data_IF_528870118867
#
_entry.id   IF_528870118867
#
_cell.length_a   1.000
_cell.length_b   1.000
_cell.length_c   1.000
_cell.angle_alpha   90.00
_cell.angle_beta   90.00
_cell.angle_gamma   90.00
#
_symmetry.space_group_name_H-M   'P 1'
#
loop_
_entity.id
_entity.type
_entity.pdbx_description
1 polymer ?
#
# COMPACT_ATOMS: atom_id res chain seq x y z
N UNK A 1 13.68 -10.31 84.31
CA UNK A 1 11.65 -10.51 85.08
C UNK A 1 10.58 -10.48 84.17
N UNK A 2 10.07 -11.08 83.34
CA UNK A 2 8.51 -11.07 82.95
C UNK A 2 7.98 -11.24 84.34
N UNK A 3 6.59 -11.20 84.61
CA UNK A 3 5.46 -11.40 83.38
C UNK A 3 4.13 -9.80 83.02
N UNK A 4 3.66 -10.45 82.65
CA UNK A 4 1.92 -9.54 82.16
C UNK A 4 1.07 -10.10 81.20
N UNK A 5 0.82 -10.95 80.82
CA UNK A 5 -0.24 -11.63 79.67
C UNK A 5 -1.27 -10.78 79.75
N UNK A 6 -2.27 -10.55 78.94
CA UNK A 6 -3.61 -10.86 78.77
C UNK A 6 -4.22 -10.57 77.54
N UNK A 7 -4.56 -11.62 76.97
CA UNK A 7 -5.78 -11.67 75.57
C UNK A 7 -6.84 -12.61 76.57
N UNK A 8 -8.08 -12.99 76.46
CA UNK A 8 -8.63 -13.29 74.85
C UNK A 8 -9.77 -12.51 74.81
N UNK A 9 -10.97 -12.10 73.55
CA UNK A 9 -12.26 -13.31 73.22
C UNK A 9 -12.80 -12.97 71.85
N UNK A 10 -13.16 -14.08 71.31
CA UNK A 10 -13.58 -14.43 70.09
C UNK A 10 -15.13 -14.08 69.63
N UNK A 11 -15.78 -14.02 68.32
CA UNK A 11 -16.81 -14.41 68.35
C UNK A 11 -17.26 -13.53 66.97
N UNK A 12 -17.50 -14.60 65.79
CA UNK A 12 -17.69 -15.69 65.13
C UNK A 12 -19.50 -14.78 64.49
N UNK A 13 -18.91 -14.95 63.21
CA UNK A 13 -20.16 -15.01 62.38
C UNK A 13 -21.95 -14.21 61.90
N UNK A 14 -21.94 -13.39 60.95
CA UNK A 14 -23.22 -13.49 60.22
C UNK A 14 -22.96 -12.98 58.65
N UNK A 15 -23.15 -14.50 57.92
CA UNK A 15 -23.24 -13.90 56.20
C UNK A 15 -24.83 -13.15 55.96
N UNK A 16 -24.53 -12.12 55.28
CA UNK A 16 -25.71 -12.14 54.64
C UNK A 16 -25.27 -11.24 53.25
N UNK A 17 -25.23 -11.86 51.70
CA UNK A 17 -25.52 -11.75 50.66
C UNK A 17 -26.44 -10.87 50.41
N UNK A 18 -25.75 -9.83 49.43
CA UNK A 18 -26.38 -8.90 48.95
C UNK A 18 -26.23 -9.19 47.51
N UNK A 19 -27.33 -9.58 46.47
CA UNK A 19 -27.08 -9.49 44.94
C UNK A 19 -26.66 -8.40 44.34
N UNK A 20 -25.54 -8.40 43.75
CA UNK A 20 -25.16 -7.85 42.57
C UNK A 20 -26.47 -7.19 41.96
N UNK A 21 -27.01 -6.50 41.49
CA UNK A 21 -28.26 -5.95 40.44
C UNK A 21 -27.10 -5.94 39.27
N UNK A 22 -27.32 -6.90 38.31
CA UNK A 22 -27.37 -6.34 36.91
C UNK A 22 -27.34 -4.99 35.81
N UNK A 23 -26.13 -4.37 35.49
CA UNK A 23 -26.67 -2.88 34.98
C UNK A 23 -27.26 -3.80 33.56
N UNK A 24 -28.49 -3.05 33.46
CA UNK A 24 -29.35 -3.44 32.09
C UNK A 24 -28.24 -2.62 30.85
N UNK A 25 -27.45 -3.11 30.15
CA UNK A 25 -26.92 -2.83 29.18
C UNK A 25 -27.89 -2.78 27.83
N UNK A 26 -28.53 -0.93 27.70
CA UNK A 26 -29.44 -0.68 26.87
C UNK A 26 -28.31 -1.06 25.38
N UNK A 27 -28.52 -1.83 24.67
CA UNK A 27 -27.87 -2.01 23.21
C UNK A 27 -28.52 -0.74 22.38
N UNK A 28 -27.72 0.29 22.48
CA UNK A 28 -27.30 1.52 21.41
C UNK A 28 -26.70 0.78 20.17
N UNK A 29 -27.55 0.41 19.22
CA UNK A 29 -27.01 0.11 17.75
C UNK A 29 -27.07 1.13 17.21
N UNK A 30 -25.62 1.58 16.69
CA UNK A 30 -24.85 2.39 15.83
C UNK A 30 -26.06 2.81 14.70
N UNK A 31 -26.12 4.40 14.34
CA UNK A 31 -26.60 4.63 13.34
C UNK A 31 -25.94 4.20 12.13
N UNK A 32 -26.11 3.74 11.00
CA UNK A 32 -26.00 3.72 9.93
C UNK A 32 -25.30 5.03 9.44
N UNK A 33 -23.79 4.58 8.62
CA UNK A 33 -23.55 6.30 8.21
C UNK A 33 -24.14 5.92 6.72
N UNK A 34 -24.73 8.22 7.21
CA UNK A 34 -25.49 8.13 5.52
C UNK A 34 -24.50 8.70 4.54
N UNK A 35 -25.00 8.45 3.37
CA UNK A 35 -24.40 8.78 2.34
C UNK A 35 -23.04 9.33 1.81
N UNK A 36 -22.50 8.37 1.21
CA UNK A 36 -21.34 8.83 0.70
C UNK A 36 -21.37 10.13 0.07
N UNK A 37 -20.65 11.06 0.16
CA UNK A 37 -20.25 12.52 -0.75
C UNK A 37 -19.93 11.96 -2.04
N UNK A 38 -21.30 12.17 -2.85
CA UNK A 38 -21.06 12.65 -4.49
C UNK A 38 -19.95 13.57 -4.94
N UNK A 39 -18.70 13.17 -5.46
CA UNK A 39 -17.97 13.82 -5.95
C UNK A 39 -18.74 14.79 -6.71
N UNK A 40 -18.44 16.31 -6.47
CA UNK A 40 -19.13 16.77 -7.16
C UNK A 40 -18.56 17.10 -8.52
N UNK A 41 -19.37 17.21 -9.75
CA UNK A 41 -18.98 16.93 -11.09
C UNK A 41 -18.16 18.56 -10.96
N UNK A 42 -16.80 19.21 -11.36
CA UNK A 42 -16.30 20.03 -11.77
C UNK A 42 -15.97 20.27 -13.19
N UNK A 43 -16.94 20.96 -14.29
CA UNK A 43 -17.38 21.39 -15.34
C UNK A 43 -16.24 21.59 -15.85
N UNK A 44 -15.20 21.08 -16.30
CA UNK A 44 -13.76 21.64 -17.38
C UNK A 44 -14.40 21.70 -19.12
N UNK A 45 -14.54 22.77 -19.36
CA UNK A 45 -14.26 23.25 -20.52
C UNK A 45 -12.90 22.97 -21.73
N UNK A 46 -13.28 22.46 -22.72
CA UNK A 46 -12.33 22.18 -23.70
C UNK A 46 -12.88 23.04 -24.63
N UNK A 47 -11.33 24.12 -25.15
CA UNK A 47 -12.26 24.90 -26.63
C UNK A 47 -10.98 24.37 -26.81
N UNK A 48 -11.42 23.43 -28.00
CA UNK A 48 -10.67 22.61 -29.02
C UNK A 48 -10.70 23.44 -30.51
N UNK A 49 -9.41 23.93 -30.96
CA UNK A 49 -9.05 24.71 -31.84
C UNK A 49 -8.60 23.90 -33.25
N UNK A 50 -9.86 23.74 -33.91
CA UNK A 50 -9.64 22.92 -35.32
C UNK A 50 -8.99 23.58 -36.14
N UNK A 51 -7.39 24.23 -36.88
CA UNK A 51 -7.53 24.61 -37.81
C UNK A 51 -7.96 23.89 -38.90
N UNK A 52 -9.12 24.26 -39.68
CA UNK A 52 -9.45 23.53 -41.14
C UNK A 52 -8.50 24.30 -42.28
N UNK A 53 -7.40 23.40 -42.87
CA UNK A 53 -7.22 23.93 -44.25
C UNK A 53 -7.84 23.10 -45.22
N UNK A 54 -8.63 24.00 -46.12
CA UNK A 54 -9.01 23.73 -47.26
C UNK A 54 -8.19 23.91 -48.28
N UNK A 55 -8.05 22.55 -49.09
CA UNK A 55 -7.65 22.40 -50.93
C UNK A 55 -8.81 21.46 -51.95
N UNK A 56 -8.72 21.75 -52.43
CA UNK A 56 -9.93 21.57 -53.95
C UNK A 56 -9.26 21.30 -54.73
N UNK A 57 -9.51 20.02 -55.74
CA UNK A 57 -9.92 19.80 -57.21
C UNK A 57 -9.45 18.16 -57.81
N UNK A 58 -10.45 17.82 -58.58
CA UNK A 58 -10.88 16.70 -59.56
C UNK A 58 -9.84 15.78 -59.23
N UNK A 59 -10.85 14.53 -59.54
CA UNK A 59 -11.86 13.73 -60.93
C UNK A 59 -10.57 13.59 -61.84
N UNK A 60 -10.52 12.18 -61.72
CA UNK A 60 -11.40 10.93 -62.59
C UNK A 60 -10.73 9.59 -62.36
N UNK A 61 -11.96 8.31 -61.91
CA UNK A 61 -11.38 6.65 -62.33
C UNK A 61 -9.95 6.57 -63.02
N UNK A 62 -9.84 5.03 -62.45
CA UNK A 62 -9.99 3.88 -63.34
C UNK A 62 -9.94 2.57 -62.20
N UNK A 63 -10.32 1.45 -62.83
CA UNK A 63 -10.90 0.45 -62.47
C UNK A 63 -10.26 -0.60 -61.29
N UNK A 64 -10.63 -1.21 -60.55
CA UNK A 64 -11.13 -3.10 -59.95
C UNK A 64 -9.07 -3.54 -60.38
N UNK A 65 -8.30 -3.67 -58.90
CA UNK A 65 -7.38 -4.83 -58.92
C UNK A 65 -7.96 -5.05 -57.33
N UNK A 66 -8.88 -5.81 -57.02
CA UNK A 66 -8.92 -7.01 -56.28
C UNK A 66 -8.39 -7.15 -54.77
N UNK A 67 -8.99 -6.76 -53.89
CA UNK A 67 -9.14 -7.68 -52.74
C UNK A 67 -8.35 -8.23 -51.66
N UNK A 68 -7.05 -8.16 -51.68
CA UNK A 68 -6.27 -8.62 -51.13
C UNK A 68 -4.92 -8.21 -49.43
N UNK A 69 -5.20 -6.76 -49.64
CA UNK A 69 -4.23 -6.16 -48.44
C UNK A 69 -4.58 -5.15 -47.78
N UNK A 70 -5.85 -4.97 -47.53
CA UNK A 70 -6.48 -4.31 -46.51
C UNK A 70 -7.28 -4.82 -45.08
N UNK A 71 -6.76 -6.15 -44.79
CA UNK A 71 -6.77 -5.86 -43.37
C UNK A 71 -5.66 -5.53 -42.84
N UNK A 72 -5.84 -4.08 -42.25
CA UNK A 72 -5.22 -3.65 -40.92
C UNK A 72 -5.81 -5.21 -39.75
N UNK A 73 -4.70 -5.78 -39.62
CA UNK A 73 -5.07 -6.33 -38.33
C UNK A 73 -4.23 -5.15 -37.27
N UNK A 74 -5.55 -4.49 -36.99
CA UNK A 74 -5.32 -3.88 -35.55
C UNK A 74 -5.14 -5.13 -34.84
N UNK A 75 -4.14 -5.14 -34.48
CA UNK A 75 -3.72 -6.22 -33.45
C UNK A 75 -4.85 -5.80 -32.45
N UNK A 76 -5.55 -6.77 -31.76
CA UNK A 76 -5.98 -6.76 -30.94
C UNK A 76 -5.52 -7.10 -29.56
N UNK A 77 -4.75 -6.47 -29.29
CA UNK A 77 -4.04 -6.91 -27.83
C UNK A 77 -4.72 -7.42 -26.92
N UNK A 78 -4.40 -8.85 -27.12
CA UNK A 78 -5.44 -9.57 -26.00
C UNK A 78 -5.20 -9.02 -24.63
N UNK A 79 -6.50 -8.50 -23.67
CA UNK A 79 -6.34 -8.02 -22.58
C UNK A 79 -5.00 -8.49 -21.71
N UNK A 80 -4.10 -8.07 -20.82
CA UNK A 80 -3.31 -8.38 -20.62
C UNK A 80 -3.84 -8.95 -19.18
N UNK A 81 -3.23 -10.57 -18.57
CA UNK A 81 -4.29 -11.50 -17.50
C UNK A 81 -3.21 -10.75 -16.55
N UNK A 82 -3.47 -10.15 -15.11
CA UNK A 82 -2.02 -10.10 -14.51
C UNK A 82 -1.87 -11.52 -14.10
N UNK A 83 -0.84 -12.06 -13.47
CA UNK A 83 -0.56 -13.37 -13.00
C UNK A 83 -1.77 -14.16 -11.85
N UNK A 84 -1.74 -15.22 -11.64
CA UNK A 84 -2.89 -15.60 -11.11
C UNK A 84 -2.68 -15.45 -9.47
N UNK A 85 -1.06 -15.80 -9.11
CA UNK A 85 -0.64 -16.01 -8.08
C UNK A 85 -0.47 -14.26 -7.44
N UNK A 86 -0.64 -13.34 -6.65
CA UNK A 86 -0.22 -11.55 -6.96
C UNK A 86 1.27 -11.72 -6.33
N UNK A 87 2.17 -11.18 -6.80
CA UNK A 87 3.55 -10.95 -6.67
C UNK A 87 3.64 -10.77 -4.88
N UNK A 88 2.71 -10.03 -4.18
CA UNK A 88 3.45 -10.03 -3.01
C UNK A 88 2.51 -11.33 -1.86
N UNK A 89 1.91 -12.48 -2.58
CA UNK A 89 1.86 -13.68 -1.78
C UNK A 89 2.79 -14.30 -1.99
N UNK A 90 3.97 -14.66 -0.92
CA UNK A 90 4.68 -15.42 -0.60
C UNK A 90 5.89 -14.66 -1.81
N UNK A 91 6.30 -13.60 -1.03
CA UNK A 91 7.13 -12.73 -2.05
C UNK A 91 8.62 -13.69 -2.24
N UNK A 92 8.94 -14.33 -1.18
CA UNK A 92 10.35 -14.94 -1.26
C UNK A 92 10.14 -16.59 -2.14
N UNK A 93 9.08 -17.12 -2.73
CA UNK A 93 8.64 -18.09 -3.39
C UNK A 93 9.43 -19.51 -2.46
N UNK A 94 8.29 -19.30 -1.17
CA UNK A 94 8.88 -20.67 -0.39
C UNK A 94 10.01 -20.42 0.00
N UNK A 95 11.58 -19.80 -0.52
CA UNK A 95 12.91 -20.01 0.10
C UNK A 95 13.03 -18.95 1.56
N UNK A 96 12.21 -19.39 2.65
CA UNK A 96 12.19 -18.72 3.90
C UNK A 96 13.12 -19.45 4.71
N UNK A 97 13.46 -20.90 4.52
CA UNK A 97 14.06 -21.43 5.15
C UNK A 97 15.92 -21.09 4.62
N UNK A 98 16.50 -20.45 5.86
CA UNK A 98 18.03 -20.49 6.10
C UNK A 98 18.24 -21.90 6.15
N UNK A 99 18.62 -22.69 5.20
CA UNK A 99 19.31 -23.83 5.27
C UNK A 99 20.27 -23.91 5.93
N UNK A 100 19.77 -24.21 7.73
CA UNK A 100 20.79 -24.65 8.55
C UNK A 100 21.09 -26.23 8.67
N UNK A 101 22.02 -25.80 7.39
CA UNK A 101 23.16 -26.79 7.84
C UNK A 101 24.10 -27.43 9.40
N UNK A 102 23.25 -28.20 10.37
CA UNK A 102 24.12 -28.33 11.26
C UNK A 102 24.88 -27.78 12.15
N UNK A 103 24.43 -26.54 12.89
CA UNK A 103 25.70 -25.83 13.35
C UNK A 103 25.15 -24.48 13.88
N UNK A 104 24.72 -24.58 15.30
CA UNK A 104 24.67 -23.38 15.90
C UNK A 104 23.92 -22.65 15.66
N UNK A 105 22.14 -23.11 15.62
CA UNK A 105 21.11 -21.87 15.52
C UNK A 105 20.60 -20.95 16.35
N UNK A 106 21.64 -19.90 16.27
CA UNK A 106 21.55 -18.01 16.58
C UNK A 106 20.20 -17.56 15.28
N UNK A 107 19.29 -17.52 15.92
CA UNK A 107 17.75 -17.11 15.52
C UNK A 107 19.03 -15.32 14.82
N UNK A 108 18.42 -14.95 13.64
CA UNK A 108 18.97 -13.69 13.33
C UNK A 108 18.66 -12.06 14.58
N UNK A 109 19.86 -12.39 14.66
CA UNK A 109 19.63 -10.89 15.44
C UNK A 109 18.55 -9.67 15.11
N UNK A 110 17.42 -9.09 15.72
CA UNK A 110 16.70 -8.38 15.35
C UNK A 110 17.02 -6.93 14.54
N UNK A 111 18.81 -6.46 15.13
CA UNK A 111 19.56 -5.48 14.12
C UNK A 111 19.83 -5.86 12.66
N UNK A 112 19.98 -7.35 12.69
CA UNK A 112 20.55 -8.10 11.51
C UNK A 112 19.52 -8.04 10.12
N UNK A 113 18.47 -8.49 11.15
CA UNK A 113 16.50 -8.59 10.21
C UNK A 113 15.89 -7.20 10.05
N UNK A 114 16.38 -5.75 10.72
CA UNK A 114 15.52 -4.58 10.48
C UNK A 114 16.79 -3.82 9.18
N UNK A 115 17.90 -3.99 9.65
CA UNK A 115 19.16 -3.62 8.34
C UNK A 115 18.86 -4.22 7.09
N UNK A 116 18.17 -5.47 6.66
CA UNK A 116 17.75 -6.02 5.76
C UNK A 116 16.64 -5.18 5.27
N UNK A 117 15.91 -5.28 6.02
CA UNK A 117 14.80 -4.33 5.58
C UNK A 117 14.98 -2.82 5.19
N UNK A 118 16.00 -1.87 6.24
CA UNK A 118 16.10 -0.50 5.72
C UNK A 118 16.83 -0.74 4.59
N UNK A 119 17.68 -1.63 4.34
CA UNK A 119 18.24 -1.14 2.63
C UNK A 119 17.70 -1.42 1.81
N UNK A 120 17.15 -2.76 1.84
CA UNK A 120 15.88 -3.04 0.78
C UNK A 120 14.74 -1.83 0.35
N UNK A 121 14.06 -1.32 1.32
CA UNK A 121 13.31 -0.13 1.09
C UNK A 121 13.79 1.06 0.77
N UNK A 122 15.31 1.31 1.33
CA UNK A 122 16.00 2.56 1.09
C UNK A 122 16.21 2.26 -0.56
N UNK A 123 16.86 1.44 -1.06
CA UNK A 123 17.02 0.92 -2.55
C UNK A 123 15.73 1.16 -3.11
N UNK A 124 14.64 0.60 -3.03
CA UNK A 124 13.68 0.85 -3.53
C UNK A 124 12.71 2.31 -3.63
N UNK A 125 12.87 3.07 -2.57
CA UNK A 125 12.56 4.32 -2.55
C UNK A 125 13.91 5.23 -3.14
N UNK A 126 14.46 4.84 -3.11
CA UNK A 126 15.52 5.67 -4.06
C UNK A 126 15.41 5.35 -5.30
N UNK A 127 14.98 4.44 -5.80
CA UNK A 127 14.61 4.17 -7.53
C UNK A 127 13.08 4.94 -7.29
N UNK A 128 12.10 5.18 -6.77
CA UNK A 128 10.89 5.58 -6.77
C UNK A 128 11.18 6.95 -6.82
N UNK A 129 11.31 7.50 -6.07
CA UNK A 129 11.65 9.25 -5.72
C UNK A 129 12.11 9.95 -6.89
N UNK A 130 13.77 8.76 -7.87
CA UNK A 130 14.47 8.88 -8.68
C UNK A 130 13.45 9.04 -10.01
N UNK A 131 12.37 8.51 -10.29
CA UNK A 131 11.87 8.72 -11.47
C UNK A 131 10.45 9.56 -11.16
N UNK A 132 10.10 10.08 -10.05
CA UNK A 132 9.03 10.92 -9.69
C UNK A 132 8.54 12.15 -10.24
N UNK A 133 9.94 13.09 -9.90
CA UNK A 133 9.65 14.45 -11.11
C UNK A 133 9.63 14.13 -12.49
N UNK A 134 9.84 13.30 -13.24
CA UNK A 134 9.68 12.46 -14.78
C UNK A 134 8.60 12.11 -14.37
N UNK A 135 8.20 11.22 -13.82
CA UNK A 135 6.64 10.96 -14.26
C UNK A 135 5.18 12.32 -13.51
N UNK A 136 5.75 12.83 -12.85
CA UNK A 136 5.05 14.01 -12.80
C UNK A 136 4.85 14.97 -13.51
N UNK A 137 6.12 15.59 -14.54
CA UNK A 137 6.36 16.10 -15.66
C UNK A 137 5.60 16.13 -17.16
N UNK A 138 5.84 14.52 -17.00
CA UNK A 138 5.46 13.77 -18.11
C UNK A 138 3.65 13.70 -18.42
N UNK A 139 3.16 13.37 -17.05
CA UNK A 139 1.85 13.12 -17.06
C UNK A 139 0.56 14.29 -16.59
N UNK A 140 1.28 15.29 -15.95
CA UNK A 140 0.80 17.15 -15.69
C UNK A 140 0.87 18.08 -15.86
N UNK A 141 1.75 17.81 -16.70
CA UNK A 141 3.01 19.01 -16.75
C UNK A 141 3.34 20.03 -15.62
N UNK A 142 3.63 19.38 -14.86
CA UNK A 142 4.05 20.13 -13.58
C UNK A 142 5.42 20.39 -12.85
N UNK A 143 5.95 20.91 -12.05
CA UNK A 143 7.09 20.69 -11.10
C UNK A 143 6.46 19.75 -10.05
N UNK A 144 6.99 18.78 -9.71
CA UNK A 144 6.84 17.80 -8.85
C UNK A 144 6.62 18.22 -7.45
N UNK A 145 7.12 19.24 -6.83
CA UNK A 145 6.69 20.22 -5.33
C UNK A 145 5.30 20.66 -5.34
N UNK A 146 4.97 21.49 -6.45
CA UNK A 146 4.04 22.08 -6.80
C UNK A 146 2.18 21.17 -6.22
N UNK A 147 2.65 20.14 -7.70
CA UNK A 147 1.92 18.97 -7.80
C UNK A 147 1.18 18.50 -6.42
N UNK A 148 2.79 17.64 -5.71
CA UNK A 148 2.41 17.21 -4.45
C UNK A 148 1.59 18.34 -3.48
N UNK A 149 2.31 19.37 -2.88
CA UNK A 149 1.63 20.31 -2.78
C UNK A 149 -0.04 20.51 -2.84
N UNK A 150 -0.50 20.69 -4.41
CA UNK A 150 -2.07 20.68 -4.67
C UNK A 150 -2.77 18.97 -4.02
N UNK A 151 -2.00 18.23 -4.08
CA UNK A 151 -2.83 16.79 -3.66
C UNK A 151 -2.32 16.56 -2.30
N UNK A 152 -1.68 16.57 -1.92
CA UNK A 152 -0.98 15.49 -0.62
C UNK A 152 -2.07 15.52 0.80
N UNK A 153 -3.39 16.00 0.54
CA UNK A 153 -4.60 16.06 1.80
C UNK A 153 -5.54 14.78 1.14
N UNK A 154 -5.56 14.61 -0.07
CA UNK A 154 -6.44 13.28 -0.86
C UNK A 154 -5.56 12.26 -0.41
N UNK A 155 -6.23 11.04 -0.13
CA UNK A 155 -5.80 10.01 0.43
C UNK A 155 -7.46 8.81 -0.08
N UNK A 156 -7.19 7.98 -0.62
CA UNK A 156 -7.74 6.78 -0.70
C UNK A 156 -8.14 6.22 0.75
N UNK A 157 -9.03 5.67 1.33
CA UNK A 157 -8.99 5.04 2.55
C UNK A 157 -8.84 3.66 2.46
N UNK A 158 -8.73 3.14 0.93
CA UNK A 158 -8.13 1.54 1.39
C UNK A 158 -6.90 2.19 1.53
N UNK A 159 -5.99 2.80 1.07
CA UNK A 159 -4.34 3.01 1.72
C UNK A 159 -4.42 3.04 2.71
N UNK A 160 -2.94 2.27 3.25
CA UNK A 160 -2.49 2.28 4.40
C UNK A 160 -2.59 4.01 5.10
N UNK A 161 -3.07 3.37 6.33
CA UNK A 161 -3.87 4.42 6.88
C UNK A 161 -2.10 4.88 7.96
N UNK A 162 -0.88 5.80 7.15
CA UNK A 162 0.05 6.25 8.17
C UNK A 162 0.18 7.93 8.19
N UNK A 163 0.58 7.98 9.58
CA UNK A 163 0.32 9.24 10.78
C UNK A 163 1.71 10.39 9.92
N UNK A 164 1.76 10.12 8.44
CA UNK A 164 2.66 11.13 8.41
C UNK A 164 2.25 11.30 6.62
N UNK A 165 2.71 12.05 5.99
CA UNK A 165 2.83 12.69 4.62
C UNK A 165 3.92 12.53 3.94
N UNK A 166 4.27 12.40 3.08
CA UNK A 166 5.98 12.02 2.19
C UNK A 166 6.67 12.72 2.45
N UNK A 167 7.82 12.86 2.81
CA UNK A 167 8.84 14.03 2.86
C UNK A 167 8.70 14.00 4.38
N UNK A 168 7.39 13.91 5.37
CA UNK A 168 7.90 14.08 6.60
C UNK A 168 8.00 13.17 7.61
N UNK A 169 8.61 13.65 9.16
CA UNK A 169 9.16 12.66 10.02
C UNK A 169 7.73 12.34 10.30
N UNK A 170 7.84 10.84 10.91
CA UNK A 170 7.12 9.72 11.27
C UNK A 170 6.92 10.54 13.37
N UNK A 171 5.83 10.87 13.45
CA UNK A 171 5.98 11.67 14.89
C UNK A 171 6.36 10.75 15.94
N UNK A 172 6.99 11.34 17.50
CA UNK A 172 7.25 10.56 17.92
C UNK A 172 6.29 9.80 19.37
N UNK A 173 4.99 10.56 19.32
CA UNK A 173 4.32 10.26 20.25
C UNK A 173 3.81 8.86 19.13
N UNK A 174 3.90 8.34 18.25
CA UNK A 174 3.92 7.60 16.99
C UNK A 174 4.68 6.68 17.52
N UNK A 175 5.94 6.65 17.23
CA UNK A 175 7.18 5.68 17.58
C UNK A 175 7.30 5.36 18.68
N UNK A 176 6.66 6.64 19.72
CA UNK A 176 6.50 5.86 21.54
C UNK A 176 5.42 4.57 21.91
N UNK A 177 4.49 5.27 20.74
CA UNK A 177 3.18 3.92 20.96
C UNK A 177 3.55 2.79 19.93
N UNK A 178 4.39 2.78 19.17
CA UNK A 178 4.87 1.39 18.66
C UNK A 178 5.61 1.10 19.79
N UNK A 179 6.60 1.42 20.16
CA UNK A 179 7.57 0.42 20.85
C UNK A 179 6.29 -0.08 22.47
N UNK A 180 5.32 0.56 22.90
CA UNK A 180 4.36 -0.02 23.45
C UNK A 180 4.25 -1.52 22.88
N UNK A 181 3.50 -1.78 21.34
CA UNK A 181 3.41 -2.67 20.80
C UNK A 181 3.98 -3.70 20.48
N UNK A 182 5.57 -3.14 20.40
CA UNK A 182 6.59 -4.41 19.81
C UNK A 182 7.17 -4.22 18.71
N UNK A 183 8.70 -4.62 18.20
CA UNK A 183 8.79 -5.18 16.96
C UNK A 183 7.67 -5.69 16.30
N UNK A 184 7.53 -7.17 16.81
CA UNK A 184 6.41 -8.17 16.12
C UNK A 184 5.30 -7.60 15.53
N UNK A 185 4.68 -6.98 16.28
CA UNK A 185 3.19 -6.31 15.80
C UNK A 185 3.87 -5.41 14.23
N UNK A 186 4.73 -4.88 14.50
CA UNK A 186 5.02 -3.60 13.20
C UNK A 186 5.20 -4.35 12.09
N UNK A 187 6.21 -5.56 12.46
CA UNK A 187 6.82 -6.18 11.17
C UNK A 187 5.21 -6.95 10.74
N UNK A 188 4.30 -7.36 11.25
CA UNK A 188 3.04 -8.17 10.85
C UNK A 188 2.07 -6.44 9.94
N UNK A 189 2.04 -5.61 10.62
CA UNK A 189 1.68 -4.69 10.03
C UNK A 189 2.21 -3.52 8.88
N UNK A 190 3.61 -3.57 9.15
CA UNK A 190 4.37 -3.15 8.11
C UNK A 190 4.27 -3.91 6.54
N UNK A 191 4.15 -5.36 7.02
CA UNK A 191 4.03 -6.36 5.96
C UNK A 191 2.61 -6.12 4.94
N UNK A 192 1.31 -5.79 5.69
CA UNK A 192 -0.02 -5.72 5.12
C UNK A 192 0.01 -4.41 5.01
N UNK A 193 0.61 -3.52 5.25
CA UNK A 193 1.14 -2.07 4.73
C UNK A 193 1.74 -2.10 2.91
N UNK A 194 2.51 -2.38 3.02
CA UNK A 194 3.14 -2.99 1.81
C UNK A 194 2.53 -3.87 0.77
N UNK A 195 1.98 -5.05 1.24
CA UNK A 195 1.04 -5.73 0.38
C UNK A 195 -0.09 -4.54 -0.18
N UNK A 196 -0.57 -4.02 1.19
CA UNK A 196 -1.51 -3.18 0.29
C UNK A 196 -1.50 -2.10 -0.33
N UNK A 197 -0.36 -1.60 -0.75
CA UNK A 197 0.67 -0.47 -1.79
C UNK A 197 1.01 -1.46 -3.34
N UNK A 198 1.16 -2.50 -2.83
CA UNK A 198 1.19 -3.70 -4.28
C UNK A 198 -0.15 -3.90 -4.85
N UNK A 199 -0.93 -3.99 -4.53
CA UNK A 199 -1.72 -3.88 -5.23
C UNK A 199 -1.73 -2.34 -5.74
N UNK A 200 -1.94 -1.93 -5.43
CA UNK A 200 -2.01 -0.22 -6.00
C UNK A 200 -0.92 -0.23 -7.31
N UNK A 201 0.41 -0.66 -6.70
CA UNK A 201 1.41 -0.57 -7.90
C UNK A 201 0.79 -1.61 -8.97
N UNK A 202 0.01 -2.51 -8.54
CA UNK A 202 -0.37 -3.48 -9.66
C UNK A 202 -1.01 -3.31 -10.86
N UNK A 203 -2.23 -2.44 -10.26
CA UNK A 203 -3.53 -1.65 -11.06
C UNK A 203 -2.65 -0.92 -11.92
N UNK A 204 -1.60 -0.13 -11.48
CA UNK A 204 -0.93 1.30 -12.06
C UNK A 204 -0.14 0.34 -13.32
N UNK A 205 0.50 -0.35 -12.95
CA UNK A 205 0.92 -1.22 -14.24
C UNK A 205 0.56 -1.94 -15.12
N UNK A 206 -0.40 -2.73 -14.82
CA UNK A 206 -1.54 -3.07 -15.61
C UNK A 206 -2.46 -2.36 -16.78
N UNK A 207 -2.70 -1.45 -15.97
CA UNK A 207 -3.14 0.03 -16.75
C UNK A 207 -2.12 0.46 -17.59
N UNK A 208 -1.12 0.98 -17.53
CA UNK A 208 0.00 1.52 -18.34
C UNK A 208 0.69 -0.05 -19.07
N UNK A 209 0.42 -0.73 -19.29
CA UNK A 209 0.62 -1.98 -19.91
C UNK A 209 -0.97 -1.99 -20.88
N UNK A 210 -2.24 -1.53 -20.37
CA UNK A 210 -3.36 -1.46 -21.45
C UNK A 210 -3.20 -0.48 -22.34
N UNK A 211 -2.66 0.85 -21.95
CA UNK A 211 -2.82 1.82 -22.81
C UNK A 211 -1.25 2.26 -23.20
N UNK A 212 -0.64 1.29 -23.57
CA UNK A 212 0.95 1.40 -23.99
C UNK A 212 1.50 2.43 -23.23
N UNK A 213 1.51 2.88 -22.37
CA UNK A 213 2.01 3.92 -21.35
C UNK A 213 3.94 3.91 -21.69
N UNK A 214 4.90 5.10 -21.55
CA UNK A 214 6.19 4.75 -21.69
C UNK A 214 6.50 4.78 -20.55
N UNK A 215 5.79 4.50 -19.01
CA UNK A 215 6.44 4.78 -17.49
C UNK A 215 6.05 2.62 -17.16
N UNK A 216 5.47 1.78 -18.04
CA UNK A 216 5.61 0.72 -17.94
C UNK A 216 6.81 -0.09 -17.37
N UNK A 217 8.17 -0.48 -18.09
CA UNK A 217 8.69 -0.94 -17.26
C UNK A 217 9.48 -0.29 -15.97
N UNK A 218 9.21 0.63 -16.15
CA UNK A 218 9.79 1.50 -14.38
C UNK A 218 8.72 0.76 -13.52
N UNK A 219 7.42 0.58 -13.59
CA UNK A 219 6.62 0.55 -12.81
C UNK A 219 6.31 -1.02 -12.54
N UNK A 220 6.51 -1.71 -13.57
CA UNK A 220 7.24 -3.24 -13.15
C UNK A 220 8.32 -3.52 -12.29
N UNK A 221 9.29 -2.68 -12.38
CA UNK A 221 10.50 -2.93 -11.62
C UNK A 221 10.45 -2.15 -9.95
N UNK A 222 9.58 -1.22 -9.82
CA UNK A 222 9.05 -0.67 -8.56
C UNK A 222 8.17 -1.73 -8.12
N UNK A 223 7.27 -2.66 -8.52
CA UNK A 223 6.79 -3.92 -8.67
C UNK A 223 7.62 -4.91 -8.01
N UNK A 224 8.60 -5.09 -8.68
CA UNK A 224 9.63 -5.90 -7.93
C UNK A 224 10.35 -5.54 -7.13
N UNK A 225 11.11 -4.09 -7.10
CA UNK A 225 11.31 -3.69 -6.04
C UNK A 225 10.59 -3.77 -4.05
N UNK A 226 9.47 -3.25 -4.56
CA UNK A 226 8.49 -3.82 -3.57
C UNK A 226 8.80 -5.62 -3.23
N UNK A 227 8.58 -6.05 -3.78
CA UNK A 227 8.63 -7.62 -3.77
C UNK A 227 9.74 -7.93 -2.86
N UNK A 228 11.20 -7.62 -3.36
CA UNK A 228 12.39 -7.65 -2.27
C UNK A 228 12.30 -7.17 -0.85
N UNK A 229 11.01 -5.85 -0.61
CA UNK A 229 11.22 -5.65 0.73
C UNK A 229 9.88 -6.47 1.52
N UNK A 230 9.31 -6.28 0.81
CA UNK A 230 7.90 -7.59 1.15
C UNK A 230 8.87 -8.65 1.80
N UNK A 231 9.80 -9.83 0.65
CA UNK A 231 10.33 -10.39 1.17
C UNK A 231 11.71 -10.27 2.61
N UNK A 232 12.26 -9.11 2.43
CA UNK A 232 12.96 -8.82 3.77
C UNK A 232 11.97 -9.10 5.04
N UNK A 233 10.89 -8.16 5.04
CA UNK A 233 9.77 -8.63 6.35
C UNK A 233 9.22 -9.84 6.43
N UNK A 234 8.78 -10.07 5.25
CA UNK A 234 8.36 -12.12 5.61
C UNK A 234 9.67 -12.88 6.42
N UNK A 235 10.93 -12.72 6.02
CA UNK A 235 11.76 -13.51 6.82
C UNK A 235 12.07 -13.19 8.32
N UNK A 236 11.98 -11.30 8.58
CA UNK A 236 12.27 -11.28 9.73
C UNK A 236 10.71 -11.46 10.63
N UNK A 237 9.65 -11.66 9.45
CA UNK A 237 8.86 -12.81 10.61
C UNK A 237 8.71 -13.64 11.23
N UNK A 238 9.40 -14.42 9.83
CA UNK A 238 8.86 -16.05 9.97
C UNK A 238 10.36 -16.04 11.05
N UNK A 239 11.55 -15.32 10.75
CA UNK A 239 12.62 -16.04 12.28
C UNK A 239 11.67 -15.75 13.48
N UNK A 240 10.86 -14.32 13.66
CA UNK A 240 10.89 -13.85 14.91
C UNK A 240 9.36 -14.71 15.72
N UNK A 241 9.01 -15.09 14.50
CA UNK A 241 7.30 -15.49 14.68
C UNK A 241 7.02 -16.80 13.74
N UNK A 242 7.93 -17.80 13.92
CA UNK A 242 7.56 -18.74 12.71
C UNK A 242 6.44 -19.54 12.81
N UNK A 243 5.45 -19.60 14.08
CA UNK A 243 3.84 -19.80 14.15
C UNK A 243 3.19 -19.46 13.56
N UNK A 244 3.37 -17.92 13.52
CA UNK A 244 2.73 -17.52 12.54
C UNK A 244 1.99 -17.18 11.24
N UNK A 245 0.84 -17.62 10.99
CA UNK A 245 0.26 -17.44 9.77
C UNK A 245 -0.18 -16.37 9.36
N UNK A 246 0.13 -15.38 7.97
CA UNK A 246 -0.01 -14.04 7.44
C UNK A 246 -1.28 -14.44 6.92
N UNK A 247 -2.16 -14.15 6.89
CA UNK A 247 -3.39 -13.59 6.10
C UNK A 247 -3.32 -12.59 5.22
N UNK A 248 -2.67 -12.73 3.60
CA UNK A 248 -2.45 -12.10 2.52
C UNK A 248 -3.55 -10.90 2.18
N UNK A 249 -3.38 -9.67 1.71
CA UNK A 249 -4.06 -8.96 1.64
C UNK A 249 -4.75 -9.22 -0.02
N UNK A 250 -6.11 -9.39 -0.36
CA UNK A 250 -6.34 -9.55 -1.16
C UNK A 250 -6.77 -8.50 -2.34
N UNK A 251 -6.80 -8.85 -3.86
CA UNK A 251 -6.76 -7.42 -4.59
C UNK A 251 -8.43 -7.06 -4.05
N UNK A 252 -9.06 -7.26 -3.67
CA UNK A 252 -10.45 -6.56 -3.45
C UNK A 252 -10.62 -5.28 -2.39
N UNK A 253 -9.12 -5.47 -1.75
CA UNK A 253 -9.03 -4.25 -0.87
C UNK A 253 -9.21 -3.05 -2.17
N UNK A 254 -8.91 -2.68 -3.14
CA UNK A 254 -9.21 -1.55 -4.07
C UNK A 254 -10.48 -1.83 -4.90
N UNK A 255 -11.43 -1.13 -4.59
CA UNK A 255 -12.65 -1.52 -5.63
C UNK A 255 -13.14 -1.74 -6.76
N UNK A 256 -13.81 -2.61 -7.50
CA UNK A 256 -13.55 -2.52 -9.32
C UNK A 256 -13.52 -1.37 -9.26
N UNK A 257 -14.80 -0.53 -8.71
CA UNK A 257 -14.79 0.75 -9.44
C UNK A 257 -13.22 1.97 -10.03
N UNK A 258 -12.95 1.48 -8.86
CA UNK A 258 -11.29 2.12 -8.95
C UNK A 258 -10.28 1.69 -10.22
N UNK A 259 -10.79 0.15 -10.14
CA UNK A 259 -9.96 -0.75 -11.25
C UNK A 259 -10.55 -0.33 -12.54
N UNK A 260 -11.66 -0.50 -13.25
CA UNK A 260 -12.05 0.02 -14.12
C UNK A 260 -11.17 0.79 -14.77
N UNK A 261 -10.90 0.42 -15.82
CA UNK A 261 -9.69 1.29 -16.51
C UNK A 261 -11.16 2.28 -17.42
N UNK A 262 -11.08 3.69 -16.98
CA UNK A 262 -12.00 4.79 -17.32
C UNK A 262 -11.38 5.46 -18.26
N UNK A 263 -11.77 5.72 -19.53
CA UNK A 263 -11.00 6.47 -21.17
C UNK A 263 -10.64 7.36 -20.62
N UNK A 264 -10.80 8.40 -19.37
CA UNK A 264 -10.46 9.22 -18.86
C UNK A 264 -9.44 9.24 -18.00
N UNK A 265 -8.30 9.19 -18.81
CA UNK A 265 -7.11 9.61 -18.67
C UNK A 265 -6.50 10.28 -17.20
N UNK A 266 -7.16 11.37 -17.15
CA UNK A 266 -6.91 12.55 -15.98
C UNK A 266 -7.20 12.07 -14.98
N UNK A 267 -7.98 11.36 -14.91
CA UNK A 267 -8.52 10.73 -13.59
C UNK A 267 -7.63 9.44 -13.19
N UNK A 268 -7.50 8.57 -14.02
CA UNK A 268 -6.21 7.22 -13.56
C UNK A 268 -5.15 7.89 -13.35
N UNK A 269 -4.47 9.47 -14.11
CA UNK A 269 -3.39 9.37 -13.40
C UNK A 269 -3.27 10.33 -12.24
N UNK A 270 -4.62 10.67 -11.75
CA UNK A 270 -4.51 11.08 -10.24
C UNK A 270 -4.71 10.31 -9.64
N UNK A 271 -5.10 9.02 -9.62
CA UNK A 271 -5.34 7.72 -9.17
C UNK A 271 -4.07 7.37 -8.34
N UNK A 272 -3.64 7.34 -10.05
CA UNK A 272 -2.03 6.28 -9.98
C UNK A 272 -0.74 6.91 -9.43
N UNK A 273 -1.14 8.64 -9.28
CA UNK A 273 -0.32 9.49 -8.48
C UNK A 273 -0.26 9.15 -7.38
N UNK A 274 -1.67 9.16 -6.84
CA UNK A 274 -2.17 8.81 -5.01
C UNK A 274 -1.77 8.05 -4.70
N UNK A 275 -1.47 6.38 -4.93
CA UNK A 275 -0.95 5.07 -5.23
C UNK A 275 0.82 5.41 -5.51
N UNK A 276 1.20 6.09 -6.11
CA UNK A 276 2.58 6.25 -6.02
C UNK A 276 3.38 7.00 -5.14
N UNK A 277 2.65 7.96 -4.80
CA UNK A 277 2.81 9.02 -3.71
C UNK A 277 3.04 8.03 -2.46
N UNK A 278 1.71 7.03 -2.04
CA UNK A 278 1.92 6.08 -0.50
C UNK A 278 2.66 5.29 -1.02
N UNK A 279 2.83 4.68 -2.15
CA UNK A 279 4.37 3.63 -1.90
C UNK A 279 5.45 4.30 -1.17
N UNK A 280 5.84 5.55 -1.70
CA UNK A 280 6.67 6.30 -1.29
C UNK A 280 7.40 6.68 0.19
N UNK A 281 5.75 7.25 0.36
CA UNK A 281 5.48 7.45 2.18
C UNK A 281 5.35 6.00 2.71
N UNK A 282 4.98 4.67 2.14
CA UNK A 282 5.12 3.32 3.16
C UNK A 282 6.62 3.28 2.77
N UNK A 283 7.71 3.07 2.30
CA UNK A 283 8.89 3.28 2.15
C UNK A 283 9.83 3.95 3.79
N UNK A 284 9.08 5.15 3.29
CA UNK A 284 10.14 6.06 4.57
C UNK A 284 9.17 5.94 5.84
N UNK A 285 8.21 5.83 5.98
CA UNK A 285 7.86 5.02 7.46
C UNK A 285 8.13 3.43 7.63
N UNK A 286 8.04 3.00 6.41
CA UNK A 286 9.11 1.71 7.24
C UNK A 286 10.34 1.41 7.29
N UNK A 287 11.15 2.66 6.52
CA UNK A 287 12.97 2.84 7.15
C UNK A 287 12.78 3.42 8.36
N UNK A 288 11.83 4.71 9.05
CA UNK A 288 11.88 5.27 9.95
C UNK A 288 12.01 4.22 11.33
N UNK A 289 10.80 4.06 11.41
CA UNK A 289 10.41 2.86 12.34
C UNK A 289 11.23 1.53 12.51
N UNK A 290 11.55 0.95 11.33
CA UNK A 290 13.04 -0.04 11.67
C UNK A 290 14.15 0.54 12.08
N UNK A 291 14.33 1.97 11.85
CA UNK A 291 15.76 2.68 12.76
C UNK A 291 15.42 2.90 13.93
N UNK A 292 13.93 3.72 14.42
CA UNK A 292 13.72 3.52 15.66
C UNK A 292 13.82 2.45 16.64
N UNK A 293 13.29 1.45 16.05
CA UNK A 293 13.19 -0.39 16.65
C UNK A 293 14.96 -0.56 16.97
N UNK A 294 15.70 -0.15 15.92
CA UNK A 294 17.19 -0.57 16.27
C UNK A 294 17.95 0.70 17.21
N UNK A 295 17.45 1.14 17.96
CA UNK A 295 17.99 2.73 18.74
C UNK A 295 17.49 2.47 19.86
N UNK A 296 16.35 1.65 20.49
CA UNK A 296 15.85 0.94 21.61
C UNK A 296 16.15 -0.14 21.83
#
# INVERSE_FOLDING_TARGET
MEPGHLSPSQSLADSRSRRVRPAHYRALTPPLPSRVPIVRHIPFHPQCVTKQNKTSGLRELFIVVTCVLLLPCGGMSAPYKPPEKPIWVDPCGGHTSVSVEQGDSSQASDQTLLEGIIITAKNALSYASSLSHQYVKNKFNSDLNSHHDTWKHERYHWLPNIPKGLGEKTPDHHLSALAEKRLDWYLVESYRYLQTVAVGLEQIHQDMVRFNEEFSPEFLNMQYKLKQVLCEVHIAISEKMPELKIDDVDRSVMSPDLRKANSDSSFRWIRDWLIYREFMNCLEYVIEVCEFFKSV
#
